data_IF_599074169750
#
_entry.id   IF_599074169750
#
_cell.length_a   1.000
_cell.length_b   1.000
_cell.length_c   1.000
_cell.angle_alpha   90.00
_cell.angle_beta   90.00
_cell.angle_gamma   90.00
#
_symmetry.space_group_name_H-M   'P 1'
#
loop_
_entity.id
_entity.type
_entity.pdbx_description
1 polymer ?
#
# COMPACT_ATOMS: atom_id res chain seq x y z
N UNK A 1 -17.62 -9.36 -37.35
CA UNK A 1 -16.29 -9.06 -36.40
C UNK A 1 -17.18 -7.67 -35.67
N UNK A 2 -17.49 -8.04 -34.19
CA UNK A 2 -17.96 -6.84 -33.39
C UNK A 2 -17.08 -6.49 -32.20
N UNK A 3 -16.52 -5.03 -32.70
CA UNK A 3 -15.72 -4.40 -31.76
C UNK A 3 -16.38 -3.82 -30.50
N UNK A 4 -15.94 -5.02 -29.20
CA UNK A 4 -16.21 -4.24 -27.77
C UNK A 4 -15.58 -3.03 -27.23
N UNK A 5 -15.75 -1.90 -27.77
CA UNK A 5 -15.34 -0.57 -27.09
C UNK A 5 -16.29 -0.25 -26.02
N UNK A 6 -16.05 -0.86 -25.21
CA UNK A 6 -16.91 -0.79 -23.69
C UNK A 6 -15.63 -0.14 -22.61
N UNK A 7 -15.12 1.19 -23.05
CA UNK A 7 -14.16 2.38 -22.07
C UNK A 7 -15.42 2.99 -22.51
N UNK A 8 -16.85 3.23 -21.08
CA UNK A 8 -17.35 4.77 -21.44
C UNK A 8 -16.17 5.69 -20.61
N UNK A 9 -16.68 7.13 -21.15
CA UNK A 9 -15.76 8.09 -20.11
C UNK A 9 -15.70 8.24 -18.62
N UNK A 10 -14.65 7.91 -18.31
CA UNK A 10 -13.95 8.06 -17.13
C UNK A 10 -14.73 9.12 -16.93
N UNK A 11 -15.65 9.21 -15.19
CA UNK A 11 -16.27 9.99 -14.81
C UNK A 11 -14.79 11.20 -14.04
N UNK A 12 -14.86 11.93 -14.26
CA UNK A 12 -14.08 13.62 -13.04
C UNK A 12 -14.43 12.97 -11.52
N UNK A 13 -15.69 13.29 -11.42
CA UNK A 13 -15.83 13.06 -10.21
C UNK A 13 -15.22 11.53 -9.07
N UNK A 14 -15.57 10.63 -9.44
CA UNK A 14 -15.20 9.82 -9.45
C UNK A 14 -13.81 9.09 -9.83
N UNK A 15 -12.76 9.74 -10.42
CA UNK A 15 -11.53 9.62 -10.19
C UNK A 15 -11.17 10.29 -9.21
N UNK A 16 -12.13 11.60 -8.79
CA UNK A 16 -11.17 12.41 -7.75
C UNK A 16 -11.44 12.33 -6.22
N UNK A 17 -12.23 11.53 -6.44
CA UNK A 17 -12.88 10.90 -5.06
C UNK A 17 -11.93 9.67 -4.77
N UNK A 18 -11.82 8.92 -5.81
CA UNK A 18 -10.24 7.79 -5.91
C UNK A 18 -8.96 8.45 -5.28
N UNK A 19 -8.58 9.59 -5.68
CA UNK A 19 -7.63 9.93 -5.53
C UNK A 19 -7.44 10.57 -4.14
N UNK A 20 -8.52 10.97 -3.46
CA UNK A 20 -8.84 11.66 -2.33
C UNK A 20 -8.59 10.33 -1.65
N UNK A 21 -9.12 9.45 -1.50
CA UNK A 21 -8.86 8.18 -0.47
C UNK A 21 -7.60 7.53 -0.94
N UNK A 22 -6.99 7.89 -1.74
CA UNK A 22 -5.50 7.16 -1.83
C UNK A 22 -4.81 8.44 -1.39
N UNK A 23 -5.12 9.54 -1.02
CA UNK A 23 -4.06 10.89 -0.37
C UNK A 23 -4.38 10.37 0.91
N UNK A 24 -5.69 10.29 1.48
CA UNK A 24 -6.19 9.90 3.17
C UNK A 24 -5.62 9.20 3.74
N UNK A 25 -5.34 8.15 2.63
CA UNK A 25 -4.65 6.79 3.25
C UNK A 25 -2.89 6.86 3.54
N UNK A 26 -2.53 7.32 2.18
CA UNK A 26 -1.46 7.95 2.63
C UNK A 26 -0.72 8.36 3.90
N UNK A 27 -1.59 8.99 3.99
CA UNK A 27 -1.38 10.75 4.90
C UNK A 27 -1.83 9.44 6.36
N UNK A 28 -2.99 9.00 6.39
CA UNK A 28 -2.62 8.37 7.99
C UNK A 28 -1.90 7.27 8.09
N UNK A 29 -1.18 6.67 6.69
CA UNK A 29 0.04 5.74 6.98
C UNK A 29 1.39 6.67 7.46
N UNK A 30 1.63 7.30 6.73
CA UNK A 30 2.43 8.98 7.15
C UNK A 30 2.79 8.47 8.71
N UNK A 31 1.53 9.51 9.39
CA UNK A 31 1.26 9.62 10.92
C UNK A 31 1.65 8.17 11.47
N UNK A 32 0.83 7.30 11.11
CA UNK A 32 0.81 6.07 12.18
C UNK A 32 2.72 5.37 11.86
N UNK A 33 3.00 5.85 11.00
CA UNK A 33 4.62 5.18 10.87
C UNK A 33 5.21 6.08 11.51
N UNK A 34 5.30 7.72 11.24
CA UNK A 34 5.81 8.41 12.00
C UNK A 34 5.72 8.62 13.36
N UNK A 35 4.66 8.65 14.41
CA UNK A 35 4.31 8.52 15.41
C UNK A 35 4.35 7.56 16.19
N UNK A 36 4.36 6.26 15.62
CA UNK A 36 3.98 4.60 15.94
C UNK A 36 4.73 3.85 15.56
N UNK A 37 4.38 3.00 14.53
CA UNK A 37 5.28 1.95 14.42
C UNK A 37 6.62 1.62 14.17
N UNK A 38 7.34 3.53 13.48
CA UNK A 38 8.98 3.51 13.41
C UNK A 38 9.31 3.55 14.75
N UNK A 39 8.68 4.53 15.88
CA UNK A 39 9.32 4.21 16.94
C UNK A 39 9.16 2.78 17.76
N UNK A 40 8.03 2.24 17.50
CA UNK A 40 7.49 0.46 18.12
C UNK A 40 8.85 -0.94 17.54
N UNK A 41 8.97 0.05 16.46
CA UNK A 41 10.08 -0.92 15.69
C UNK A 41 9.09 -2.02 14.89
N UNK A 42 8.12 -1.78 14.74
CA UNK A 42 6.44 -2.13 13.96
C UNK A 42 6.91 -1.97 12.03
N UNK A 43 7.57 -1.36 11.85
CA UNK A 43 7.82 -0.64 10.35
C UNK A 43 9.36 -1.14 10.07
N UNK A 44 9.21 -1.56 8.69
CA UNK A 44 10.77 -2.13 8.35
C UNK A 44 10.44 -2.00 6.76
N UNK A 45 11.39 -1.02 6.06
CA UNK A 45 11.68 -0.55 4.62
C UNK A 45 12.92 -1.12 4.56
N UNK A 46 12.78 -2.23 3.54
CA UNK A 46 13.30 -2.54 3.05
C UNK A 46 13.67 -3.71 1.44
N UNK A 47 14.22 -4.46 1.06
CA UNK A 47 14.09 -5.60 0.19
C UNK A 47 12.65 -6.66 0.43
N UNK A 48 12.13 -7.32 -0.16
CA UNK A 48 11.41 -7.91 0.50
C UNK A 48 11.85 -9.27 0.95
N UNK A 49 12.03 -9.64 1.92
CA UNK A 49 12.43 -10.39 3.01
C UNK A 49 10.99 -11.74 3.13
N UNK A 50 11.98 -13.15 2.62
CA UNK A 50 11.31 -14.02 2.58
C UNK A 50 10.32 -14.18 0.80
N UNK A 51 10.51 -15.37 0.66
CA UNK A 51 9.78 -16.00 -0.79
C UNK A 51 8.82 -16.80 -0.60
N UNK A 52 7.33 -16.45 -0.26
CA UNK A 52 6.30 -16.75 -1.24
C UNK A 52 4.88 -16.33 -1.25
N UNK A 53 4.87 -15.44 -0.09
CA UNK A 53 3.35 -14.96 0.34
C UNK A 53 2.97 -12.84 -0.79
N UNK A 54 4.07 -12.93 -1.08
CA UNK A 54 3.79 -11.25 -1.51
C UNK A 54 2.57 -11.21 -2.55
N UNK A 55 1.67 -9.91 -2.48
CA UNK A 55 1.38 -9.95 -3.88
C UNK A 55 2.04 -9.45 -5.30
N UNK A 56 1.34 -10.24 -6.23
CA UNK A 56 2.37 -9.90 -8.02
C UNK A 56 2.71 -8.34 -7.99
N UNK A 57 1.37 -7.70 -7.39
CA UNK A 57 1.35 -6.46 -7.80
C UNK A 57 2.79 -5.81 -7.34
N UNK A 58 2.95 -5.96 -5.95
CA UNK A 58 3.98 -5.33 -4.88
C UNK A 58 5.39 -5.87 -5.54
N UNK A 59 5.37 -7.25 -5.84
CA UNK A 59 6.94 -7.76 -6.85
C UNK A 59 6.85 -7.12 -7.80
N UNK A 60 6.09 -6.61 -9.15
CA UNK A 60 6.02 -6.12 -9.87
C UNK A 60 6.46 -4.44 -10.34
N UNK A 61 6.11 -4.04 -9.12
CA UNK A 61 6.47 -2.40 -8.65
C UNK A 61 7.56 -2.24 -8.09
N UNK A 62 8.05 -3.06 -7.39
CA UNK A 62 9.56 -3.26 -6.77
C UNK A 62 10.52 -3.52 -8.07
N UNK A 63 10.22 -4.17 -9.19
CA UNK A 63 11.04 -4.42 -10.20
C UNK A 63 10.98 -3.53 -11.43
N UNK A 64 10.10 -2.74 -11.27
CA UNK A 64 9.45 -1.61 -12.46
C UNK A 64 10.25 -0.21 -11.85
N UNK A 65 10.16 0.23 -10.51
CA UNK A 65 10.63 1.15 -10.02
C UNK A 65 12.00 1.42 -9.29
N UNK A 66 12.23 -0.01 -8.80
CA UNK A 66 13.78 -0.18 -7.47
C UNK A 66 13.50 0.85 -6.32
N UNK A 67 12.12 0.86 -6.27
CA UNK A 67 11.85 1.08 -4.64
C UNK A 67 12.09 0.22 -3.88
N UNK A 68 11.67 0.35 -2.77
CA UNK A 68 11.27 -0.28 -1.34
C UNK A 68 10.20 -1.07 -0.57
N UNK A 69 10.00 -1.90 -0.51
CA UNK A 69 8.91 -2.69 0.61
C UNK A 69 9.19 -2.23 1.46
N UNK A 70 7.69 -1.60 1.97
CA UNK A 70 7.14 -0.95 3.43
C UNK A 70 6.44 -2.24 3.75
N UNK A 71 7.52 -2.53 4.80
CA UNK A 71 6.59 -3.27 5.98
C UNK A 71 5.54 -2.75 7.42
N UNK A 72 4.76 -3.34 7.80
CA UNK A 72 4.28 -2.59 9.15
C UNK A 72 3.53 -3.94 9.54
N UNK A 73 3.79 -4.03 10.57
CA UNK A 73 3.38 -5.18 11.80
C UNK A 73 2.25 -4.67 12.74
N UNK A 74 0.66 -4.62 12.83
CA UNK A 74 0.01 -4.31 14.10
C UNK A 74 0.08 -5.42 15.02
N UNK A 75 0.58 -5.44 15.66
CA UNK A 75 0.75 -6.26 17.09
C UNK A 75 -1.03 -6.22 17.69
N UNK A 76 -1.55 -5.75 17.67
CA UNK A 76 -3.15 -6.13 18.68
C UNK A 76 -3.75 -6.74 17.49
N UNK A 77 -3.57 -6.93 16.41
CA UNK A 77 -4.63 -7.33 15.79
C UNK A 77 -3.68 -8.94 14.47
N UNK A 78 -2.32 -8.85 14.78
CA UNK A 78 -1.82 -9.64 14.47
C UNK A 78 -1.64 -9.86 12.11
N UNK A 79 -2.37 -8.81 11.87
CA UNK A 79 -2.42 -8.19 10.64
C UNK A 79 -1.08 -7.46 10.51
N UNK A 80 -0.74 -7.44 9.04
CA UNK A 80 0.63 -7.17 8.00
C UNK A 80 -0.27 -5.94 6.90
N UNK A 81 0.58 -5.04 6.79
CA UNK A 81 0.69 -4.32 5.74
C UNK A 81 1.77 -4.08 4.73
N UNK A 82 1.64 -4.25 3.22
CA UNK A 82 2.73 -4.20 2.82
C UNK A 82 2.40 -3.12 1.46
N UNK A 83 3.08 -2.82 0.97
CA UNK A 83 2.93 -1.60 -0.17
C UNK A 83 4.74 -1.55 -0.40
N UNK A 84 4.72 -0.88 -1.94
CA UNK A 84 6.37 -0.40 -2.24
C UNK A 84 6.36 1.20 -2.03
N UNK A 85 7.49 1.85 -1.77
CA UNK A 85 8.38 3.07 -1.65
C UNK A 85 8.90 3.33 -1.91
N UNK A 86 9.42 4.42 -2.31
CA UNK A 86 10.65 5.39 -2.89
C UNK A 86 11.89 4.93 -2.58
N UNK A 87 12.28 5.80 -0.98
CA UNK A 87 13.20 5.29 -0.49
C UNK A 87 12.74 5.22 1.45
N UNK A 88 13.57 4.67 2.38
CA UNK A 88 13.32 4.87 3.38
C UNK A 88 12.91 6.57 3.87
N UNK A 89 12.31 7.71 4.68
CA UNK A 89 12.36 8.39 5.12
C UNK A 89 12.82 8.88 6.46
N UNK A 90 13.44 9.86 6.71
CA UNK A 90 13.83 10.33 7.90
C UNK A 90 12.81 11.26 8.74
N UNK A 91 11.80 11.63 7.91
CA UNK A 91 10.71 12.88 8.45
C UNK A 91 9.74 11.86 8.74
N UNK A 92 9.34 10.38 8.25
CA UNK A 92 8.11 9.49 7.75
C UNK A 92 7.66 10.12 6.93
N UNK A 93 7.76 10.56 6.13
CA UNK A 93 6.76 11.03 4.79
C UNK A 93 6.94 10.41 3.30
N UNK A 94 6.64 9.37 3.23
CA UNK A 94 7.05 8.19 2.47
C UNK A 94 6.16 8.72 0.98
N UNK A 95 7.03 8.46 -0.23
CA UNK A 95 6.55 8.34 -1.53
C UNK A 95 6.07 7.00 -2.06
N UNK A 96 4.81 6.65 -2.07
CA UNK A 96 3.98 5.59 -2.13
C UNK A 96 4.30 5.46 -4.00
N UNK A 97 4.98 4.26 -4.50
CA UNK A 97 4.92 3.28 -5.98
C UNK A 97 3.97 2.20 -5.96
N UNK A 98 3.01 1.77 -5.00
CA UNK A 98 2.12 0.63 -5.38
C UNK A 98 0.92 1.41 -4.39
N UNK A 99 -0.54 -0.22 -4.50
CA UNK A 99 -1.51 0.30 -3.47
C UNK A 99 -0.84 -0.42 -2.49
N UNK A 100 -1.56 -0.15 -1.43
CA UNK A 100 -1.50 -0.66 -0.54
C UNK A 100 -1.93 -2.09 -0.26
N UNK A 101 -1.84 -3.00 0.68
CA UNK A 101 -2.23 -4.35 0.70
C UNK A 101 -2.39 -4.81 2.33
N UNK A 102 -3.09 -5.46 2.81
CA UNK A 102 -3.19 -5.51 4.20
C UNK A 102 -3.54 -7.43 4.07
N UNK A 103 -3.21 -7.91 5.08
CA UNK A 103 -2.91 -9.75 5.32
C UNK A 103 -3.21 -9.96 6.74
N UNK A 104 -4.71 -10.46 7.07
CA UNK A 104 -4.62 -10.71 8.60
C UNK A 104 -4.33 -12.13 8.97
N UNK A 105 -4.43 -12.90 10.00
CA UNK A 105 -3.68 -14.24 10.06
C UNK A 105 -4.94 -14.72 9.41
N UNK A 106 -4.33 -16.05 8.52
CA UNK A 106 -4.61 -16.96 8.07
C UNK A 106 -5.81 -16.75 6.77
N UNK A 107 -6.06 -15.42 6.52
CA UNK A 107 -6.47 -14.84 5.13
C UNK A 107 -5.25 -14.35 3.78
N UNK A 108 -5.50 -14.46 2.89
CA UNK A 108 -4.50 -14.09 1.42
C UNK A 108 -4.76 -12.52 1.90
N UNK A 109 -3.52 -11.89 1.19
CA UNK A 109 -3.57 -10.32 1.19
C UNK A 109 -4.60 -9.74 0.32
N UNK A 110 -5.13 -9.13 0.76
CA UNK A 110 -6.16 -8.60 0.01
C UNK A 110 -5.56 -6.34 -0.38
N UNK A 111 -6.34 -5.81 -0.95
CA UNK A 111 -6.27 -4.69 -1.59
C UNK A 111 -6.95 -4.09 -0.20
N UNK A 112 -5.79 -2.94 0.14
CA UNK A 112 -6.64 -2.25 1.49
C UNK A 112 -7.21 -0.92 0.80
N UNK A 113 -8.53 -1.09 0.73
CA UNK A 113 -9.53 0.04 0.27
C UNK A 113 -9.35 0.89 1.55
N UNK A 114 -9.58 2.69 1.06
CA UNK A 114 -9.69 3.72 1.80
C UNK A 114 -11.23 3.67 2.48
N UNK A 115 -12.31 3.26 1.65
CA UNK A 115 -13.41 2.97 2.06
C UNK A 115 -13.83 1.47 3.46
N UNK A 116 -12.71 1.07 3.33
CA UNK A 116 -12.37 -0.08 4.66
C UNK A 116 -12.12 0.49 6.05
N UNK A 117 -11.37 1.26 5.99
CA UNK A 117 -10.97 2.44 6.81
C UNK A 117 -11.74 2.97 7.33
N UNK A 118 -12.96 3.73 6.65
CA UNK A 118 -13.68 5.08 7.13
C UNK A 118 -14.13 4.53 7.67
#
# INVERSE_FOLDING_TARGET
>A
MHSYNLAGPIDPASLALQEAGRRSMETLLNCYCREVAGLEGQLSIGPLFGQSDSPASVRLALHRTGGRAMHIRLPFTGERLLTVVDSASATGNYLYLSPMYCKAPGKPWALLDWQALA
#
